data_IF_574431444906
#
_entry.id   IF_574431444906
#
_cell.length_a   1.000
_cell.length_b   1.000
_cell.length_c   1.000
_cell.angle_alpha   90.00
_cell.angle_beta   90.00
_cell.angle_gamma   90.00
#
_symmetry.space_group_name_H-M   'P 1'
#
loop_
_entity.id
_entity.type
_entity.pdbx_description
1 polymer ?
#
# COMPACT_ATOMS: atom_id res chain seq x y z
N UNK A 1 -4.93 -1.55 14.05
CA UNK A 1 -5.64 -1.97 15.14
C UNK A 1 -4.89 -2.23 16.44
N UNK A 2 -4.94 -2.32 17.07
CA UNK A 2 -3.76 -2.65 18.52
C UNK A 2 -4.45 -3.77 19.16
N UNK A 3 -4.39 -4.99 19.67
CA UNK A 3 -5.26 -5.85 20.69
C UNK A 3 -5.14 -5.34 21.73
N UNK A 4 -6.32 -4.57 22.50
CA UNK A 4 -5.85 -4.56 23.86
C UNK A 4 -5.85 -5.50 24.88
N UNK A 5 -5.86 -5.57 25.77
CA UNK A 5 -5.88 -6.87 27.55
C UNK A 5 -7.30 -6.94 27.62
N UNK A 6 -7.84 -7.87 27.52
CA UNK A 6 -9.28 -8.58 27.67
C UNK A 6 -9.32 -9.11 29.51
N UNK A 7 -8.20 -9.54 29.83
CA UNK A 7 -8.17 -10.53 30.93
C UNK A 7 -6.53 -10.47 31.53
N UNK A 8 -7.17 -10.33 32.98
CA UNK A 8 -5.16 -10.84 33.38
C UNK A 8 -5.92 -11.42 34.91
N UNK A 9 -5.23 -12.78 34.51
CA UNK A 9 -5.32 -13.46 36.01
C UNK A 9 -4.16 -14.38 36.56
N UNK A 10 -4.11 -14.34 37.97
CA UNK A 10 -2.56 -14.63 38.02
C UNK A 10 -3.06 -16.28 39.50
N UNK A 11 -2.35 -17.14 39.05
CA UNK A 11 -2.62 -18.78 40.03
C UNK A 11 -1.29 -18.60 40.55
N UNK A 12 -1.47 -19.37 41.65
CA UNK A 12 -0.20 -19.74 42.41
C UNK A 12 0.44 -21.63 41.54
N UNK A 13 1.27 -22.21 41.23
CA UNK A 13 1.59 -23.40 40.42
C UNK A 13 2.56 -23.64 41.84
N UNK A 14 1.69 -24.40 42.56
CA UNK A 14 2.25 -25.23 44.28
C UNK A 14 3.77 -26.22 43.68
N UNK A 15 3.35 -26.71 42.44
CA UNK A 15 4.10 -27.57 42.29
C UNK A 15 5.51 -26.99 41.49
N UNK A 16 5.99 -26.06 41.11
CA UNK A 16 7.22 -25.68 40.36
C UNK A 16 7.58 -24.32 41.39
N UNK A 17 6.98 -24.05 42.42
CA UNK A 17 6.75 -22.51 43.13
C UNK A 17 7.24 -21.27 42.41
N UNK A 18 6.06 -20.72 41.80
CA UNK A 18 6.13 -19.78 40.84
C UNK A 18 4.19 -19.33 40.98
N UNK A 19 4.40 -17.73 40.59
CA UNK A 19 3.19 -17.72 40.31
C UNK A 19 2.71 -17.20 38.56
N UNK A 20 1.94 -17.74 38.29
CA UNK A 20 1.60 -18.06 36.61
C UNK A 20 0.60 -16.84 36.60
N UNK A 21 1.10 -15.58 35.30
CA UNK A 21 -0.21 -14.52 35.13
C UNK A 21 -0.45 -15.08 33.73
N UNK A 22 -1.53 -14.71 33.52
CA UNK A 22 -1.89 -15.51 32.36
C UNK A 22 -2.59 -13.43 31.45
N UNK A 23 -2.64 -13.86 30.84
CA UNK A 23 -3.21 -12.19 29.85
C UNK A 23 -3.78 -12.67 28.70
N UNK A 24 -4.73 -12.16 28.34
CA UNK A 24 -5.94 -12.60 27.50
C UNK A 24 -6.47 -11.49 26.57
N UNK A 25 -6.06 -11.52 25.51
CA UNK A 25 -6.47 -10.42 24.57
C UNK A 25 -7.71 -10.14 24.22
N UNK A 26 -8.08 -9.02 23.97
CA UNK A 26 -9.40 -8.96 23.08
C UNK A 26 -9.49 -9.28 22.13
N UNK A 27 -8.52 -9.65 21.27
CA UNK A 27 -8.69 -10.55 19.97
C UNK A 27 -7.95 -12.26 20.02
N UNK A 28 -8.64 -12.70 19.05
CA UNK A 28 -8.90 -14.32 19.38
C UNK A 28 -7.64 -14.71 19.32
N UNK A 29 -6.44 -14.32 19.89
CA UNK A 29 -4.75 -14.84 19.72
C UNK A 29 -4.58 -15.51 21.01
N UNK A 30 -3.46 -16.32 21.03
CA UNK A 30 -3.37 -17.20 22.01
C UNK A 30 -2.50 -16.19 23.46
N UNK A 31 -3.53 -16.25 24.55
CA UNK A 31 -2.95 -16.01 25.87
C UNK A 31 -1.47 -15.92 26.10
N UNK A 32 -0.89 -14.82 26.32
CA UNK A 32 0.03 -14.93 27.21
C UNK A 32 0.70 -15.04 28.33
N UNK A 33 1.63 -15.80 28.62
CA UNK A 33 1.95 -16.48 29.77
C UNK A 33 3.24 -16.18 30.73
N UNK A 34 3.17 -15.34 31.76
CA UNK A 34 4.58 -14.89 32.42
C UNK A 34 4.43 -15.85 33.86
N UNK A 35 5.76 -16.52 33.87
CA UNK A 35 6.25 -16.91 35.28
C UNK A 35 6.68 -15.91 36.36
N UNK A 36 6.62 -16.03 37.52
CA UNK A 36 7.29 -15.59 38.53
C UNK A 36 7.57 -16.40 39.72
N UNK A 37 8.91 -16.88 39.61
CA UNK A 37 9.62 -17.47 40.91
C UNK A 37 8.96 -16.97 42.36
N UNK A 38 8.40 -18.06 43.05
CA UNK A 38 8.24 -17.93 44.61
C UNK A 38 10.00 -17.69 45.30
N UNK A 39 10.17 -16.91 46.04
CA UNK A 39 10.89 -16.92 47.24
C UNK A 39 11.19 -18.17 48.17
N UNK A 40 12.34 -18.75 47.36
CA UNK A 40 12.47 -19.50 48.41
C UNK A 40 12.75 -19.48 50.09
N UNK A 41 11.45 -20.27 51.09
CA UNK A 41 11.38 -20.73 52.29
C UNK A 41 12.46 -19.82 53.39
N UNK A 42 11.92 -18.36 53.22
CA UNK A 42 12.33 -16.80 54.15
C UNK A 42 13.22 -16.53 53.74
N UNK A 43 14.18 -16.52 52.50
CA UNK A 43 14.53 -15.43 51.68
C UNK A 43 14.05 -14.45 51.18
N UNK A 44 14.05 -13.06 50.67
CA UNK A 44 13.48 -11.73 50.04
C UNK A 44 13.23 -12.69 48.61
N UNK A 45 12.27 -12.84 48.56
CA UNK A 45 11.64 -13.54 47.14
C UNK A 45 12.55 -13.05 45.66
N UNK A 46 12.92 -13.19 44.83
CA UNK A 46 13.47 -13.00 43.77
C UNK A 46 12.13 -11.84 42.43
N UNK A 47 12.17 -10.83 43.42
CA UNK A 47 10.68 -10.01 42.73
C UNK A 47 11.27 -9.72 41.59
N UNK A 48 10.15 -8.94 40.47
CA UNK A 48 11.04 -8.30 39.70
C UNK A 48 10.99 -6.50 39.42
N UNK A 49 12.10 -6.98 39.69
CA UNK A 49 12.55 -5.60 40.27
C UNK A 49 12.76 -4.54 38.66
N UNK A 50 13.02 -4.89 36.97
CA UNK A 50 12.97 -4.28 36.43
C UNK A 50 12.18 -4.84 35.66
N UNK A 51 11.75 -3.87 34.55
CA UNK A 51 11.41 -4.58 32.79
C UNK A 51 11.94 -4.03 31.93
N UNK A 52 12.16 -4.43 30.94
CA UNK A 52 13.21 -3.65 29.96
C UNK A 52 12.54 -3.96 28.43
N UNK A 53 12.54 -3.34 27.13
CA UNK A 53 12.20 -3.67 26.19
C UNK A 53 13.35 -3.98 25.58
N UNK A 54 13.20 -4.57 24.65
CA UNK A 54 14.27 -4.61 23.45
C UNK A 54 13.56 -5.45 22.41
N UNK A 55 14.14 -4.50 20.79
CA UNK A 55 13.90 -5.37 19.73
C UNK A 55 14.44 -6.79 19.43
N UNK A 56 13.41 -8.04 18.90
CA UNK A 56 14.08 -8.61 18.71
C UNK A 56 15.05 -8.53 17.67
N UNK A 57 16.42 -9.24 17.27
CA UNK A 57 17.33 -9.28 16.04
C UNK A 57 16.56 -8.74 15.02
N UNK A 58 15.46 -9.10 14.08
CA UNK A 58 14.65 -9.18 12.91
C UNK A 58 14.13 -7.51 13.19
N UNK A 59 14.14 -7.40 14.32
CA UNK A 59 12.79 -6.05 15.11
C UNK A 59 11.69 -6.14 14.86
N UNK A 60 11.23 -7.82 14.63
CA UNK A 60 9.31 -8.23 14.07
C UNK A 60 8.87 -7.73 15.39
N UNK A 61 9.34 -8.39 16.66
CA UNK A 61 8.76 -8.20 17.86
C UNK A 61 9.88 -7.71 18.97
N UNK A 62 8.76 -7.08 20.06
CA UNK A 62 9.05 -6.84 21.28
C UNK A 62 9.85 -7.56 22.07
N UNK A 63 10.41 -7.65 22.80
CA UNK A 63 11.58 -8.32 23.61
C UNK A 63 11.23 -7.65 25.20
N UNK A 64 9.86 -8.77 25.90
CA UNK A 64 9.94 -7.86 26.82
C UNK A 64 10.36 -8.72 28.60
N UNK A 65 11.49 -8.24 29.07
CA UNK A 65 12.05 -8.92 30.06
C UNK A 65 12.16 -8.28 31.36
N UNK A 66 11.58 -9.37 32.14
CA UNK A 66 11.41 -9.09 33.89
C UNK A 66 12.70 -9.79 34.25
N UNK A 67 12.94 -8.89 35.09
CA UNK A 67 14.86 -8.92 35.72
C UNK A 67 14.31 -8.93 37.54
N UNK A 68 15.12 -9.79 38.30
CA UNK A 68 15.31 -9.57 39.69
C UNK A 68 16.20 -8.10 39.77
N UNK A 69 16.56 -7.96 41.10
CA UNK A 69 17.61 -7.25 42.04
C UNK A 69 18.88 -7.38 41.41
N UNK A 70 19.58 -8.72 41.00
CA UNK A 70 20.64 -8.72 40.57
C UNK A 70 20.25 -8.72 39.16
N UNK A 71 19.52 -8.53 38.29
CA UNK A 71 20.08 -8.40 36.96
C UNK A 71 19.40 -9.49 36.02
N UNK A 72 19.30 -10.38 36.95
CA UNK A 72 19.10 -12.00 36.36
C UNK A 72 17.16 -12.08 35.61
N UNK A 73 17.33 -12.62 34.51
CA UNK A 73 16.41 -13.01 33.61
C UNK A 73 15.73 -13.95 34.24
N UNK A 74 13.89 -13.29 35.25
CA UNK A 74 13.09 -13.59 35.68
C UNK A 74 12.40 -14.54 34.86
N UNK A 75 11.75 -13.79 33.63
CA UNK A 75 11.16 -14.02 32.53
C UNK A 75 11.14 -13.42 31.47
N UNK A 76 11.00 -13.86 29.96
CA UNK A 76 10.91 -13.31 28.70
C UNK A 76 9.33 -13.28 28.62
N UNK A 77 8.75 -12.26 27.50
CA UNK A 77 7.75 -12.51 26.63
C UNK A 77 7.89 -11.80 25.18
N UNK A 78 7.83 -12.36 23.99
CA UNK A 78 7.43 -11.64 23.05
C UNK A 78 5.87 -11.34 22.21
N UNK A 79 6.16 -10.33 22.11
CA UNK A 79 4.89 -9.52 21.50
C UNK A 79 5.37 -9.04 19.67
N UNK A 80 4.28 -8.95 19.19
CA UNK A 80 4.93 -8.81 17.59
C UNK A 80 4.45 -7.07 17.72
N UNK A 81 5.75 -6.66 17.09
CA UNK A 81 5.86 -4.81 16.71
C UNK A 81 4.56 -4.36 15.59
N UNK A 82 3.90 -3.53 15.99
CA UNK A 82 3.23 -3.35 14.65
C UNK A 82 4.34 -2.29 13.73
N UNK A 83 3.76 -2.96 12.50
CA UNK A 83 4.27 -2.57 11.22
C UNK A 83 4.52 -0.35 11.57
N UNK A 84 5.34 0.13 10.60
CA UNK A 84 5.62 1.61 10.92
C UNK A 84 5.30 1.85 9.20
N UNK A 85 4.67 3.08 8.72
CA UNK A 85 4.96 3.44 7.40
C UNK A 85 5.87 4.45 7.30
N UNK A 86 6.88 4.31 6.19
CA UNK A 86 7.88 5.47 6.34
C UNK A 86 7.95 6.01 4.85
N UNK A 87 8.05 7.11 4.61
CA UNK A 87 8.06 7.78 3.52
C UNK A 87 9.26 9.08 3.21
N UNK A 88 9.53 9.23 1.84
CA UNK A 88 10.72 9.98 1.06
C UNK A 88 10.76 9.69 -0.33
N UNK A 89 12.08 10.97 -0.70
CA UNK A 89 11.52 10.84 -2.22
C UNK A 89 12.65 10.30 -3.37
N UNK A 90 13.68 9.37 -2.04
CA UNK A 90 14.32 8.42 -2.46
C UNK A 90 13.83 6.80 -1.94
N UNK A 91 14.72 6.05 -3.09
CA UNK A 91 14.51 4.65 -2.65
C UNK A 91 15.10 4.80 -1.16
N UNK A 92 14.65 4.15 0.11
CA UNK A 92 14.99 3.88 1.53
C UNK A 92 16.62 3.09 2.05
N UNK A 93 17.10 3.40 2.69
CA UNK A 93 18.36 3.00 2.90
C UNK A 93 17.94 1.22 3.82
N UNK A 94 18.49 0.79 4.13
CA UNK A 94 18.64 -0.62 4.27
C UNK A 94 18.67 -0.52 6.05
N UNK A 95 19.49 0.99 6.58
CA UNK A 95 19.57 0.98 7.84
C UNK A 95 18.59 1.21 8.38
N UNK A 96 17.79 1.80 7.93
CA UNK A 96 16.04 2.55 8.58
C UNK A 96 15.32 1.38 8.65
N UNK A 97 14.40 1.78 9.33
CA UNK A 97 13.56 0.68 9.34
C UNK A 97 13.60 -0.39 10.21
N UNK A 98 12.38 -1.36 10.67
CA UNK A 98 12.78 -2.73 10.75
C UNK A 98 11.73 -3.58 10.02
N UNK A 99 12.06 -5.14 10.17
CA UNK A 99 11.23 -5.95 9.15
C UNK A 99 10.00 -6.06 9.65
N UNK A 100 9.44 -6.17 8.62
CA UNK A 100 7.87 -5.45 8.70
C UNK A 100 7.42 -4.21 8.60
N UNK A 101 8.17 -3.01 8.46
CA UNK A 101 7.92 -1.81 7.95
C UNK A 101 7.81 -1.37 6.50
N UNK A 102 6.95 -0.52 5.96
CA UNK A 102 6.34 -0.47 4.84
C UNK A 102 7.01 1.03 4.62
N UNK A 103 7.77 1.56 3.09
CA UNK A 103 7.66 2.60 3.16
C UNK A 103 7.14 3.43 1.28
N UNK A 104 7.24 4.13 1.65
CA UNK A 104 6.29 4.99 0.24
C UNK A 104 7.45 5.95 -0.14
N UNK A 105 7.98 5.62 -1.60
CA UNK A 105 8.80 6.54 -2.21
C UNK A 105 7.93 7.58 -2.97
N UNK A 106 8.11 8.89 -2.95
CA UNK A 106 7.08 9.77 -3.51
C UNK A 106 7.20 10.21 -4.75
N UNK A 107 8.42 10.29 -5.51
CA UNK A 107 9.00 10.29 -6.40
C UNK A 107 8.66 9.45 -8.00
N UNK A 108 8.87 8.18 -7.62
CA UNK A 108 8.51 7.24 -8.13
C UNK A 108 7.12 6.43 -7.94
N UNK A 109 6.54 6.99 -7.14
CA UNK A 109 5.05 5.90 -6.35
C UNK A 109 5.23 4.57 -5.84
N UNK A 110 6.70 4.11 -5.17
CA UNK A 110 6.85 3.04 -5.13
C UNK A 110 6.68 2.51 -3.42
N UNK A 111 6.26 1.43 -3.23
CA UNK A 111 5.72 0.63 -2.40
C UNK A 111 6.99 -0.48 -1.57
N UNK A 112 7.38 0.24 -0.77
CA UNK A 112 8.57 -0.57 -0.47
C UNK A 112 8.08 -1.72 1.06
N UNK A 113 8.46 -3.21 0.89
CA UNK A 113 8.31 -3.57 2.20
C UNK A 113 9.85 -3.77 3.03
N UNK A 114 10.23 -4.16 3.93
CA UNK A 114 11.44 -4.56 4.55
C UNK A 114 10.67 -6.41 5.41
N UNK A 115 12.18 -6.56 4.86
CA UNK A 115 11.90 -8.74 4.84
C UNK A 115 13.63 -8.46 4.64
N UNK A 116 13.86 -9.19 5.75
CA UNK A 116 15.36 -10.13 6.17
C UNK A 116 16.45 -8.80 6.25
N UNK A 117 16.06 -7.43 6.90
CA UNK A 117 16.66 -6.47 6.70
C UNK A 117 16.87 -5.63 5.57
N UNK A 118 16.06 -5.99 4.53
CA UNK A 118 16.35 -5.01 3.25
C UNK A 118 15.13 -4.68 3.15
N UNK A 119 15.31 -3.58 2.26
CA UNK A 119 13.74 -3.02 1.27
C UNK A 119 13.61 -3.63 0.23
N UNK A 120 12.59 -4.27 0.13
CA UNK A 120 11.63 -4.71 -1.38
C UNK A 120 10.69 -4.10 -1.97
N UNK A 121 11.17 -3.97 -3.09
CA UNK A 121 10.01 -3.01 -4.02
C UNK A 121 8.49 -4.24 -4.13
N UNK A 122 7.37 -3.67 -3.13
CA UNK A 122 6.31 -4.63 -3.46
C UNK A 122 5.16 -4.20 -4.16
N UNK A 123 4.74 -3.01 -4.45
CA UNK A 123 4.12 -2.18 -5.50
C UNK A 123 4.71 -1.01 -6.20
N UNK A 124 4.37 -0.41 -7.31
CA UNK A 124 4.25 0.53 -8.21
C UNK A 124 3.47 0.81 -8.53
N UNK A 125 2.66 2.13 -8.14
CA UNK A 125 2.16 2.73 -8.34
C UNK A 125 1.98 3.95 -9.32
N UNK A 126 3.26 4.09 -10.00
CA UNK A 126 3.56 5.29 -11.06
C UNK A 126 3.95 4.59 -12.16
N UNK A 127 4.15 3.33 -12.44
CA UNK A 127 5.08 2.79 -13.54
C UNK A 127 4.92 3.67 -14.64
N UNK A 128 3.69 4.36 -15.17
CA UNK A 128 3.87 4.85 -16.41
C UNK A 128 5.00 6.15 -16.45
N UNK A 129 5.52 6.72 -15.34
CA UNK A 129 6.25 7.90 -15.08
C UNK A 129 7.25 7.45 -15.98
N UNK A 130 8.35 6.19 -15.32
CA UNK A 130 9.55 6.02 -16.21
C UNK A 130 8.99 5.30 -17.00
N UNK A 131 8.49 4.67 -17.67
CA UNK A 131 7.86 4.13 -19.47
C UNK A 131 8.58 4.65 -20.05
N UNK A 132 9.57 4.62 -20.86
CA UNK A 132 9.87 5.67 -22.04
C UNK A 132 8.96 4.91 -23.14
N UNK A 133 8.24 3.84 -23.29
CA UNK A 133 7.55 3.29 -24.60
C UNK A 133 6.32 3.88 -24.55
N UNK A 134 6.02 4.47 -25.53
CA UNK A 134 4.82 5.35 -26.16
C UNK A 134 4.33 5.22 -27.28
N UNK A 135 2.85 5.24 -27.17
CA UNK A 135 1.77 4.30 -28.08
C UNK A 135 1.21 6.28 -29.06
N UNK A 136 0.91 5.66 -29.91
CA UNK A 136 0.46 7.18 -30.83
C UNK A 136 -1.40 7.08 -30.39
N UNK A 137 -2.20 7.76 -29.78
CA UNK A 137 -3.99 7.59 -30.05
C UNK A 137 -3.94 8.77 -30.94
N UNK A 138 -4.41 8.24 -32.16
CA UNK A 138 -4.89 9.27 -33.46
C UNK A 138 -6.60 9.23 -33.38
N UNK A 139 -7.48 10.11 -33.48
CA UNK A 139 -8.30 11.05 -33.71
C UNK A 139 -9.07 11.10 -34.89
N UNK A 140 -9.75 10.32 -35.49
CA UNK A 140 -10.53 10.60 -36.35
C UNK A 140 -12.30 11.17 -36.29
N UNK A 141 -12.05 12.18 -36.65
CA UNK A 141 -13.74 12.79 -37.08
C UNK A 141 -14.41 12.38 -37.79
N UNK A 142 -14.68 10.89 -37.78
CA UNK A 142 -15.34 9.85 -38.43
C UNK A 142 -16.58 10.63 -39.51
N UNK A 143 -15.96 11.34 -40.89
CA UNK A 143 -16.34 12.18 -41.45
C UNK A 143 -16.45 11.41 -42.76
N UNK A 144 -17.56 12.15 -43.83
CA UNK A 144 -17.39 11.52 -44.82
C UNK A 144 -17.29 12.68 -45.78
N UNK A 145 -16.85 12.02 -47.23
CA UNK A 145 -16.98 13.37 -48.10
C UNK A 145 -17.89 14.39 -48.43
N UNK A 146 -19.57 13.71 -48.11
CA UNK A 146 -20.69 14.98 -48.01
C UNK A 146 -20.62 15.19 -46.52
N UNK A 147 -20.34 14.86 -45.56
CA UNK A 147 -20.46 15.27 -44.47
C UNK A 147 -19.58 15.72 -43.45
N UNK A 148 -18.95 16.46 -43.71
CA UNK A 148 -17.47 17.06 -43.19
C UNK A 148 -17.60 17.25 -41.81
N UNK A 149 -16.68 17.08 -40.88
CA UNK A 149 -16.20 17.28 -39.43
C UNK A 149 -14.51 17.43 -39.28
N UNK A 150 -14.45 18.41 -38.26
CA UNK A 150 -12.84 18.84 -38.01
C UNK A 150 -12.85 19.29 -36.52
N UNK A 151 -12.06 18.83 -35.92
CA UNK A 151 -11.31 19.25 -34.43
C UNK A 151 -11.07 20.67 -34.21
N UNK A 152 -11.83 21.01 -33.26
CA UNK A 152 -12.46 22.56 -33.00
C UNK A 152 -11.42 22.91 -31.82
N UNK A 153 -10.78 22.17 -31.01
CA UNK A 153 -9.67 22.10 -30.14
C UNK A 153 -8.87 20.62 -29.97
N UNK A 154 -7.65 21.05 -29.70
CA UNK A 154 -6.88 19.89 -29.30
C UNK A 154 -6.16 19.58 -30.77
N UNK A 155 -5.06 18.30 -30.52
CA UNK A 155 -4.69 17.91 -31.71
C UNK A 155 -5.54 16.58 -32.33
N UNK A 156 -5.05 16.16 -33.69
CA UNK A 156 -5.52 14.75 -34.20
C UNK A 156 -4.92 13.58 -33.67
N UNK A 157 -3.51 14.41 -33.35
CA UNK A 157 -2.59 12.75 -32.99
C UNK A 157 -1.86 13.00 -31.73
N UNK A 158 -1.61 12.22 -30.96
CA UNK A 158 -1.17 12.45 -29.15
C UNK A 158 -0.09 11.36 -29.50
N UNK A 159 1.12 11.32 -28.74
CA UNK A 159 2.03 10.19 -27.66
C UNK A 159 1.59 10.38 -26.46
N UNK A 160 1.18 9.19 -25.99
CA UNK A 160 0.86 8.91 -25.10
C UNK A 160 1.50 7.89 -23.88
N UNK A 161 2.91 7.98 -22.88
CA UNK A 161 3.27 6.80 -22.75
C UNK A 161 2.88 6.00 -21.83
N UNK A 162 3.00 4.74 -22.15
CA UNK A 162 2.51 3.60 -22.00
C UNK A 162 2.02 3.34 -20.61
N UNK A 163 0.48 2.96 -20.20
CA UNK A 163 -0.22 2.82 -18.64
C UNK A 163 -0.49 4.54 -18.70
N UNK A 164 -0.28 5.10 -18.94
CA UNK A 164 -0.82 6.64 -18.92
C UNK A 164 -2.46 6.98 -18.95
N UNK A 165 -2.42 8.20 -18.81
CA UNK A 165 -4.19 8.49 -19.53
C UNK A 165 -3.94 9.86 -19.95
N UNK A 166 -4.82 10.84 -21.02
CA UNK A 166 -4.46 11.90 -21.30
C UNK A 166 -4.04 12.97 -19.95
N UNK A 167 -5.36 13.30 -19.23
CA UNK A 167 -5.36 14.05 -17.88
C UNK A 167 -3.69 13.82 -17.19
N UNK A 168 -3.21 12.47 -16.91
CA UNK A 168 -1.83 12.19 -16.28
C UNK A 168 -0.68 13.28 -16.94
N UNK A 169 -1.22 12.73 -18.62
CA UNK A 169 -0.04 13.78 -19.49
C UNK A 169 -0.29 14.89 -19.81
N UNK A 170 -0.82 15.48 -18.95
CA UNK A 170 -1.24 16.80 -18.71
C UNK A 170 -1.84 17.21 -20.32
N UNK A 171 -2.89 16.57 -20.61
CA UNK A 171 -3.40 16.68 -22.04
C UNK A 171 -5.18 16.61 -21.83
N UNK A 172 -6.14 17.32 -22.60
CA UNK A 172 -7.07 17.04 -23.21
C UNK A 172 -7.69 16.22 -23.92
N UNK A 173 -8.58 15.25 -24.07
CA UNK A 173 -9.59 14.90 -25.05
C UNK A 173 -9.59 15.82 -26.47
N UNK A 174 -9.87 15.86 -27.38
CA UNK A 174 -9.95 16.76 -28.34
C UNK A 174 -11.19 17.54 -28.83
N UNK A 175 -11.83 18.40 -29.00
CA UNK A 175 -13.25 18.55 -29.29
C UNK A 175 -13.47 18.44 -30.57
N UNK A 176 -14.15 18.39 -31.11
CA UNK A 176 -14.83 18.29 -32.77
C UNK A 176 -16.15 19.07 -33.19
N UNK A 177 -16.66 19.42 -34.25
CA UNK A 177 -17.43 20.01 -34.85
C UNK A 177 -18.09 19.29 -36.18
N UNK A 178 -19.34 19.35 -36.24
CA UNK A 178 -20.06 18.48 -37.38
C UNK A 178 -21.41 19.65 -37.39
N UNK A 179 -21.70 20.20 -38.89
CA UNK A 179 -22.55 20.88 -38.86
C UNK A 179 -24.01 20.11 -38.88
N UNK A 180 -24.77 20.49 -37.85
CA UNK A 180 -25.97 19.26 -38.17
C UNK A 180 -25.88 18.32 -36.85
N UNK A 181 -24.93 18.06 -36.37
CA UNK A 181 -24.92 17.18 -35.45
C UNK A 181 -24.15 17.79 -33.92
N UNK A 182 -24.62 17.14 -32.76
CA UNK A 182 -24.07 17.19 -31.56
C UNK A 182 -22.88 16.06 -31.53
N UNK A 183 -21.44 16.52 -31.05
CA UNK A 183 -20.50 15.84 -30.76
C UNK A 183 -20.66 15.12 -29.50
N UNK A 184 -21.06 13.63 -29.75
CA UNK A 184 -21.42 13.03 -28.07
C UNK A 184 -19.86 12.33 -27.71
N UNK A 185 -19.13 12.21 -28.42
CA UNK A 185 -17.21 11.53 -27.44
C UNK A 185 -16.92 11.11 -28.95
N UNK A 186 -15.72 9.96 -27.95
CA UNK A 186 -14.37 9.18 -28.68
C UNK A 186 -14.73 7.99 -28.39
N UNK A 187 -15.21 7.31 -29.45
CA UNK A 187 -15.65 5.77 -29.43
C UNK A 187 -13.95 4.86 -30.08
N UNK A 188 -13.94 3.98 -29.32
CA UNK A 188 -12.84 2.68 -30.24
C UNK A 188 -13.06 2.36 -31.49
N UNK A 189 -14.09 2.25 -31.89
CA UNK A 189 -14.47 1.96 -33.10
C UNK A 189 -15.26 2.89 -34.14
N UNK A 190 -15.62 2.81 -35.47
CA UNK A 190 -16.28 3.44 -36.45
C UNK A 190 -17.46 3.20 -36.31
N UNK A 191 -18.14 2.40 -35.56
CA UNK A 191 -19.70 2.21 -35.45
C UNK A 191 -20.11 2.19 -33.74
N UNK A 192 -20.63 2.89 -33.41
CA UNK A 192 -21.50 3.32 -32.55
C UNK A 192 -21.86 1.72 -32.03
N UNK A 193 -21.06 1.29 -30.84
CA UNK A 193 -21.82 0.20 -29.88
C UNK A 193 -21.89 0.61 -28.65
N UNK A 194 -23.38 -0.12 -27.61
CA UNK A 194 -23.87 0.70 -26.61
C UNK A 194 -23.25 -0.14 -25.46
N UNK A 195 -22.17 -1.28 -25.54
CA UNK A 195 -21.64 -1.96 -24.84
C UNK A 195 -20.04 -1.34 -24.47
N UNK A 196 -19.82 -0.48 -25.65
CA UNK A 196 -18.66 0.14 -25.66
C UNK A 196 -18.55 1.50 -25.36
N UNK A 197 -18.12 1.68 -23.76
CA UNK A 197 -17.99 3.31 -23.47
C UNK A 197 -17.17 4.76 -24.41
N UNK A 198 -17.70 5.26 -23.86
CA UNK A 198 -16.69 6.38 -24.63
C UNK A 198 -15.41 6.56 -23.96
N UNK A 199 -14.65 6.51 -24.51
CA UNK A 199 -13.24 7.01 -24.29
C UNK A 199 -13.62 8.84 -23.77
N UNK A 200 -11.86 8.06 -22.35
CA UNK A 200 -12.14 8.97 -21.39
C UNK A 200 -10.91 10.12 -21.60
N UNK A 201 -10.55 11.05 -20.52
CA UNK A 201 -9.32 11.43 -20.17
C UNK A 201 -8.58 10.66 -18.90
N UNK A 202 -8.97 9.74 -18.29
CA UNK A 202 -8.77 8.89 -17.31
C UNK A 202 -8.42 7.89 -18.05
N UNK A 203 -8.59 7.12 -19.78
CA UNK A 203 -8.28 5.70 -20.16
C UNK A 203 -7.08 5.85 -20.34
N UNK A 204 -6.72 4.70 -19.94
CA UNK A 204 -5.18 4.53 -19.90
C UNK A 204 -4.91 3.87 -21.54
N UNK A 205 -3.48 4.11 -21.87
CA UNK A 205 -3.19 4.01 -22.86
C UNK A 205 -1.89 2.75 -22.99
N UNK A 206 -2.36 1.57 -23.61
CA UNK A 206 -1.30 0.38 -23.62
C UNK A 206 -1.19 0.16 -24.92
N UNK A 207 -1.78 0.55 -26.26
CA UNK A 207 -1.37 0.36 -27.71
C UNK A 207 -1.78 1.70 -28.34
N UNK A 208 -0.95 1.59 -29.55
CA UNK A 208 -1.33 2.31 -31.24
C UNK A 208 -3.22 2.46 -30.95
N UNK A 209 -3.98 3.51 -30.84
CA UNK A 209 -5.16 3.52 -31.28
C UNK A 209 -5.51 4.41 -32.06
N UNK A 210 -7.23 4.45 -32.54
CA UNK A 210 -7.40 5.22 -33.19
C UNK A 210 -9.06 5.35 -32.78
N UNK A 211 -9.90 6.43 -32.32
CA UNK A 211 -10.69 7.25 -32.09
C UNK A 211 -11.40 7.47 -32.53
N UNK A 212 -12.66 7.25 -33.09
CA UNK A 212 -13.48 8.10 -33.78
C UNK A 212 -14.74 8.39 -33.39
N UNK A 213 -14.58 10.00 -33.60
CA UNK A 213 -15.76 10.80 -33.16
C UNK A 213 -17.16 9.73 -33.39
N UNK A 214 -17.98 10.39 -32.00
CA UNK A 214 -19.30 10.16 -32.08
C UNK A 214 -20.24 11.04 -31.88
N UNK A 215 -21.54 11.04 -32.93
CA UNK A 215 -22.10 12.29 -33.76
C UNK A 215 -24.08 11.31 -33.23
N UNK A 216 -24.49 12.33 -32.47
CA UNK A 216 -25.91 12.21 -32.73
C UNK A 216 -26.29 13.39 -33.00
N UNK A 217 -27.57 12.87 -34.03
CA UNK A 217 -28.10 13.84 -34.81
C UNK A 217 -29.33 15.08 -34.22
N UNK A 218 -28.55 16.12 -34.32
CA UNK A 218 -29.80 16.94 -33.86
C UNK A 218 -31.63 17.19 -34.23
#
# INVERSE_FOLDING_TARGET
DGAGIFELTSERDEENKRTVITITFTDDRDPLVLYIPDGEKGEQGNSVRSITQTLSSDGTKYIITFLDDFGDVISSIELPRANSWLSGTTTPDDESGNDGDFYFETTHYYVYQKVGGKWNKVAELGAAKENEKTHEVTFDVNDSVSESAYITRGQKIYTITEGMNFYSSGFDLPLANRVGYTFSGWITSKTYDVTLGLFTNLTEVYKDMTLYAYWTKQ
#
